data_IF_387815783376
#
_entry.id   IF_387815783376
#
_cell.length_a   1.000
_cell.length_b   1.000
_cell.length_c   1.000
_cell.angle_alpha   90.00
_cell.angle_beta   90.00
_cell.angle_gamma   90.00
#
_symmetry.space_group_name_H-M   'P 1'
#
loop_
_entity.id
_entity.type
_entity.pdbx_description
1 polymer ?
#
# COMPACT_ATOMS: atom_id res chain seq x y z
N UNK A 1 -5.73 -7.39 -19.59
CA UNK A 1 -4.46 -6.57 -18.54
C UNK A 1 -5.63 -6.14 -17.27
N UNK A 2 -4.79 -7.11 -16.20
CA UNK A 2 -5.93 -6.60 -14.87
C UNK A 2 -4.67 -6.02 -14.39
N UNK A 3 -4.17 -4.87 -13.59
CA UNK A 3 -3.51 -4.23 -12.82
C UNK A 3 -3.91 -4.02 -11.39
N UNK A 4 -2.77 -3.95 -10.45
CA UNK A 4 -3.21 -3.98 -9.11
C UNK A 4 -2.94 -2.10 -8.80
N UNK A 5 -3.28 -1.92 -7.75
CA UNK A 5 -3.41 -0.41 -7.25
C UNK A 5 -1.88 -0.38 -6.44
N UNK A 6 -1.47 -1.14 -5.94
CA UNK A 6 0.23 -1.22 -5.52
C UNK A 6 0.01 -1.21 -3.87
N UNK A 7 -1.21 -1.10 -3.12
CA UNK A 7 -1.02 -0.77 -1.62
C UNK A 7 -0.92 -2.15 -1.16
N UNK A 8 -0.74 -3.26 -1.51
CA UNK A 8 -0.28 -4.63 -1.26
C UNK A 8 1.26 -4.65 -0.91
N UNK A 9 1.86 -3.44 -2.47
CA UNK A 9 3.45 -3.58 -1.98
C UNK A 9 3.98 -2.80 -1.10
N UNK A 10 3.08 -1.66 -1.29
CA UNK A 10 3.69 -0.37 -0.24
C UNK A 10 3.36 -0.85 1.03
N UNK A 11 2.93 -1.72 2.15
CA UNK A 11 2.25 -2.12 2.91
C UNK A 11 3.22 -3.57 3.57
N UNK A 12 3.17 -4.34 2.59
CA UNK A 12 3.62 -5.78 3.03
C UNK A 12 5.40 -5.53 3.19
N UNK A 13 6.29 -4.19 3.03
CA UNK A 13 7.42 -4.41 3.16
C UNK A 13 7.62 -3.24 4.48
N UNK A 14 6.76 -2.69 5.32
CA UNK A 14 6.46 -2.09 6.33
C UNK A 14 6.68 -2.40 7.51
N UNK A 15 6.54 -3.78 7.81
CA UNK A 15 5.77 -4.40 8.75
C UNK A 15 7.00 -5.94 9.06
N UNK A 16 7.85 -6.03 8.90
CA UNK A 16 8.98 -6.77 9.15
C UNK A 16 9.76 -6.52 11.03
N UNK A 17 8.77 -5.45 11.55
CA UNK A 17 9.37 -4.86 12.81
C UNK A 17 7.80 -4.79 13.66
N UNK A 18 7.12 -5.83 13.56
CA UNK A 18 5.83 -5.68 14.87
C UNK A 18 5.78 -7.19 15.33
N UNK A 19 6.38 -7.54 16.34
CA UNK A 19 5.98 -8.15 17.27
C UNK A 19 6.14 -10.08 16.82
N UNK A 20 7.01 -10.56 17.80
CA UNK A 20 7.16 -11.83 17.68
C UNK A 20 5.75 -12.57 18.26
N UNK A 21 5.04 -13.39 17.72
CA UNK A 21 4.35 -14.29 17.62
C UNK A 21 3.73 -15.04 16.54
N UNK A 22 3.76 -15.72 15.33
CA UNK A 22 3.30 -15.99 14.23
C UNK A 22 4.45 -16.62 13.44
N UNK A 23 3.85 -18.04 13.11
CA UNK A 23 4.73 -18.57 11.77
C UNK A 23 4.53 -17.84 10.27
N UNK A 24 5.21 -17.17 10.53
CA UNK A 24 5.30 -16.44 8.97
C UNK A 24 6.29 -17.28 8.24
N UNK A 25 5.20 -17.94 7.45
CA UNK A 25 5.72 -18.69 6.23
C UNK A 25 6.29 -17.94 5.11
N UNK A 26 7.86 -17.01 5.65
CA UNK A 26 8.71 -16.03 4.41
C UNK A 26 9.74 -16.63 5.19
N UNK A 27 9.96 -17.25 3.55
CA UNK A 27 11.79 -18.04 3.51
C UNK A 27 12.38 -17.20 4.07
N UNK A 28 13.29 -17.66 5.50
CA UNK A 28 14.31 -17.02 5.97
C UNK A 28 15.34 -16.83 5.43
N UNK A 29 15.65 -15.97 4.38
CA UNK A 29 17.12 -15.65 4.01
C UNK A 29 17.75 -15.04 4.75
N UNK A 30 18.54 -14.99 5.60
CA UNK A 30 19.34 -14.56 6.34
C UNK A 30 20.07 -13.28 5.61
N UNK A 31 19.36 -12.08 5.46
CA UNK A 31 19.64 -10.77 5.61
C UNK A 31 20.98 -10.18 6.69
N UNK A 32 22.33 -9.83 5.99
CA UNK A 32 23.65 -9.31 7.21
C UNK A 32 22.97 -8.21 7.47
N UNK A 33 23.25 -8.09 9.15
CA UNK A 33 22.79 -7.22 9.90
C UNK A 33 23.35 -5.62 9.72
N UNK A 34 23.91 -5.16 8.91
CA UNK A 34 23.74 -3.68 8.52
C UNK A 34 23.31 -2.85 7.62
N UNK A 35 21.79 -3.66 7.24
CA UNK A 35 20.79 -2.96 6.42
C UNK A 35 19.71 -3.09 7.41
N UNK A 36 20.14 -2.47 8.17
CA UNK A 36 18.62 -1.88 9.36
C UNK A 36 17.74 -0.86 8.47
N UNK A 37 17.03 -1.46 7.59
CA UNK A 37 16.16 -1.17 6.75
C UNK A 37 15.04 0.32 7.26
N UNK A 38 15.39 1.40 7.10
CA UNK A 38 14.62 2.45 7.07
C UNK A 38 12.84 2.18 6.23
N UNK A 39 11.67 1.87 7.64
CA UNK A 39 10.86 1.23 7.01
C UNK A 39 10.09 2.02 5.44
N UNK A 40 9.74 1.18 4.44
CA UNK A 40 9.10 1.74 3.42
C UNK A 40 7.99 2.60 3.36
N UNK A 41 7.09 2.66 4.37
CA UNK A 41 6.04 2.97 4.60
C UNK A 41 6.83 4.37 5.37
N UNK A 42 6.50 5.69 4.95
CA UNK A 42 6.90 6.90 5.98
C UNK A 42 5.49 7.42 6.71
N UNK A 43 4.92 8.30 5.80
CA UNK A 43 3.32 8.27 6.41
C UNK A 43 1.63 7.75 5.41
N UNK A 44 1.27 7.60 6.38
CA UNK A 44 -0.18 7.35 5.68
C UNK A 44 -1.37 8.38 6.66
N UNK A 45 -2.10 8.98 5.07
CA UNK A 45 -3.04 9.77 5.37
C UNK A 45 -4.55 9.92 4.79
N UNK A 46 -5.39 10.59 5.17
CA UNK A 46 -6.72 10.31 4.15
C UNK A 46 -6.20 10.62 2.76
N UNK A 47 -5.26 11.70 2.66
CA UNK A 47 -4.73 11.52 0.97
C UNK A 47 -4.08 10.69 -0.03
N UNK A 48 -3.51 9.89 1.18
CA UNK A 48 -2.83 8.97 -0.17
C UNK A 48 -1.74 7.88 1.33
N UNK A 49 -0.95 7.38 0.94
CA UNK A 49 0.22 6.84 1.40
C UNK A 49 1.81 7.43 0.32
N UNK A 50 2.68 7.72 1.75
CA UNK A 50 4.42 8.28 1.15
C UNK A 50 5.15 6.91 1.45
N UNK A 51 5.89 6.23 0.85
CA UNK A 51 7.05 5.24 1.00
C UNK A 51 8.10 5.90 -0.12
N UNK A 52 8.72 5.12 0.36
CA UNK A 52 10.03 4.77 -0.33
C UNK A 52 10.65 3.91 -0.51
N UNK A 53 10.75 4.31 -2.23
CA UNK A 53 11.18 3.21 -2.99
C UNK A 53 12.59 2.55 -2.91
N UNK A 54 12.53 1.03 -3.21
CA UNK A 54 13.40 0.06 -2.43
C UNK A 54 14.66 0.06 -3.75
N UNK A 55 14.42 0.96 -4.74
CA UNK A 55 15.19 0.83 -6.28
C UNK A 55 16.76 1.89 -5.41
N UNK A 56 15.92 3.00 -5.35
CA UNK A 56 16.63 4.32 -5.12
C UNK A 56 16.45 4.91 -3.97
N UNK A 57 15.64 4.45 -3.14
CA UNK A 57 15.59 5.74 -1.70
C UNK A 57 14.43 6.81 -2.07
N UNK A 58 14.09 7.23 -3.15
CA UNK A 58 13.49 7.99 -3.58
C UNK A 58 11.65 8.19 -2.22
N UNK A 59 11.59 9.23 -2.18
CA UNK A 59 9.78 9.65 -1.52
C UNK A 59 9.17 9.34 -2.73
N UNK A 60 7.67 8.47 -2.69
CA UNK A 60 6.75 8.61 -3.62
C UNK A 60 5.74 8.61 -3.22
N UNK A 61 4.83 9.39 -3.61
CA UNK A 61 3.41 9.58 -2.70
C UNK A 61 2.42 8.59 -4.07
N UNK A 62 1.56 7.99 -3.20
CA UNK A 62 0.70 7.08 -4.27
C UNK A 62 -0.82 8.02 -3.23
N UNK A 63 -1.82 8.41 -4.06
CA UNK A 63 -3.26 8.70 -3.89
C UNK A 63 -3.95 7.95 -4.87
N UNK A 64 -4.94 7.98 -4.14
CA UNK A 64 -6.22 6.98 -5.02
C UNK A 64 -6.62 7.32 -6.38
N UNK A 65 -6.40 8.55 -6.61
CA UNK A 65 -6.30 9.27 -8.02
C UNK A 65 -4.96 9.00 -8.77
N UNK A 66 -3.89 8.84 -8.57
CA UNK A 66 -2.95 9.25 -8.91
C UNK A 66 -2.86 7.57 -9.81
N UNK A 67 -3.21 6.58 -8.55
CA UNK A 67 -3.19 5.19 -8.75
C UNK A 67 -4.38 4.87 -10.00
N UNK A 68 -5.18 5.67 -10.18
CA UNK A 68 -5.95 5.37 -10.97
C UNK A 68 -5.83 6.08 -12.63
N UNK A 69 -4.54 6.67 -12.58
CA UNK A 69 -4.22 7.39 -13.85
C UNK A 69 -2.88 6.43 -14.08
N UNK A 70 -2.27 6.55 -13.59
CA UNK A 70 -1.19 5.51 -14.01
C UNK A 70 -1.62 3.89 -14.32
N UNK A 71 -2.73 3.21 -13.78
CA UNK A 71 -3.54 2.54 -14.23
C UNK A 71 -4.20 2.28 -15.70
N UNK A 72 -4.73 3.80 -15.88
CA UNK A 72 -5.61 4.07 -17.55
C UNK A 72 -4.20 4.39 -18.62
N UNK A 73 -2.97 4.95 -17.77
CA UNK A 73 -1.58 4.86 -19.01
C UNK A 73 -1.65 4.05 -19.08
N UNK A 74 -1.36 2.99 -18.78
CA UNK A 74 -0.94 1.47 -18.94
C UNK A 74 -1.47 0.49 -19.79
N UNK A 75 -3.54 1.09 -19.84
CA UNK A 75 -4.09 0.39 -20.92
C UNK A 75 -4.76 -0.68 -20.15
N UNK A 76 -5.26 -1.01 -18.55
CA UNK A 76 -5.50 -1.67 -17.83
C UNK A 76 -6.93 -1.94 -18.50
N UNK A 77 -7.32 -3.48 -18.96
CA UNK A 77 -8.88 -3.51 -18.86
C UNK A 77 -9.51 -3.66 -17.25
N UNK A 78 -9.35 -3.53 -16.42
CA UNK A 78 -9.60 -3.94 -14.95
C UNK A 78 -8.44 -3.26 -13.76
N UNK A 79 -9.28 -1.85 -13.43
CA UNK A 79 -8.18 -1.32 -12.26
C UNK A 79 -8.64 -1.65 -10.84
N UNK A 80 -7.75 -2.15 -9.98
CA UNK A 80 -7.97 -2.39 -8.71
C UNK A 80 -7.77 -1.18 -8.15
N UNK A 81 -8.90 -0.22 -7.27
CA UNK A 81 -8.53 0.80 -6.27
C UNK A 81 -7.62 0.90 -5.19
N UNK A 82 -6.84 1.57 -4.88
CA UNK A 82 -5.63 2.00 -3.51
C UNK A 82 -6.89 1.91 -2.36
N UNK A 83 -6.39 0.68 -1.68
CA UNK A 83 -6.45 -0.22 -0.33
C UNK A 83 -5.26 0.49 0.79
N UNK A 84 -5.64 0.73 1.53
CA UNK A 84 -5.07 0.30 2.94
C UNK A 84 -4.94 -1.06 4.01
N UNK A 85 -3.76 -1.52 4.27
CA UNK A 85 -3.36 -2.97 4.57
C UNK A 85 -2.61 -2.70 5.63
N UNK A 86 -3.25 -3.16 7.09
CA UNK A 86 -2.76 -2.84 8.41
C UNK A 86 -2.34 -4.14 9.03
N UNK A 87 -1.25 -4.31 9.38
CA UNK A 87 -0.34 -5.52 9.88
C UNK A 87 -2.08 -6.38 10.53
N UNK A 88 -1.22 -8.11 10.45
CA UNK A 88 -2.12 -9.22 11.14
C UNK A 88 -2.80 -9.09 12.33
N UNK A 89 -1.66 -8.22 12.66
CA UNK A 89 -1.99 -8.22 14.59
C UNK A 89 -1.91 -6.85 14.90
N UNK A 90 -3.87 -6.31 14.57
CA UNK A 90 -4.03 -5.01 14.58
C UNK A 90 -5.66 -5.62 15.66
N UNK A 91 -5.80 -4.12 16.37
CA UNK A 91 -7.00 -4.26 17.05
C UNK A 91 -8.09 -4.33 16.27
N UNK A 92 -9.19 -4.82 16.64
CA UNK A 92 -10.67 -4.11 15.83
C UNK A 92 -10.89 -2.97 15.21
N UNK A 93 -10.76 -1.78 16.56
CA UNK A 93 -10.80 -0.75 16.35
C UNK A 93 -10.05 -0.05 15.19
N UNK A 94 -8.82 -0.25 15.04
CA UNK A 94 -7.57 0.36 13.97
C UNK A 94 -7.98 -0.66 12.71
N UNK A 95 -8.94 -1.87 12.78
CA UNK A 95 -9.10 -2.55 11.43
C UNK A 95 -10.58 -1.21 10.94
N UNK A 96 -11.24 -1.76 11.92
CA UNK A 96 -12.23 -0.63 11.15
C UNK A 96 -12.15 0.38 10.63
N UNK A 97 -10.76 1.63 11.35
CA UNK A 97 -10.29 2.60 10.95
C UNK A 97 -9.90 1.98 9.21
N UNK A 98 -9.40 1.50 9.16
CA UNK A 98 -8.80 1.11 7.44
C UNK A 98 -9.67 0.63 6.97
N UNK A 99 -10.40 -0.39 7.14
CA UNK A 99 -11.34 -0.55 6.30
C UNK A 99 -12.42 0.39 5.67
N UNK A 100 -12.95 1.60 6.75
CA UNK A 100 -13.34 3.09 6.29
C UNK A 100 -12.30 4.07 5.68
N UNK A 101 -11.01 3.95 5.47
CA UNK A 101 -10.26 4.27 4.81
C UNK A 101 -10.44 3.95 3.61
N UNK A 102 -9.94 2.89 3.14
CA UNK A 102 -10.21 2.15 1.99
C UNK A 102 -11.27 2.42 0.93
N UNK A 103 -12.69 2.37 2.18
CA UNK A 103 -14.17 2.36 1.33
C UNK A 103 -13.61 3.57 1.10
N UNK A 104 -13.37 5.02 1.75
CA UNK A 104 -13.12 5.97 1.38
C UNK A 104 -12.19 6.64 -0.27
N UNK A 105 -11.34 5.79 0.26
CA UNK A 105 -9.93 6.02 -1.17
C UNK A 105 -10.59 5.47 -2.63
N UNK A 106 -11.63 4.04 -2.21
CA UNK A 106 -12.28 3.53 -3.38
C UNK A 106 -13.37 4.31 -3.73
N UNK A 107 -13.77 5.47 -3.57
CA UNK A 107 -14.75 5.89 -3.70
C UNK A 107 -14.38 7.28 -4.54
N UNK A 108 -13.38 7.88 -3.45
CA UNK A 108 -12.08 8.45 -4.83
C UNK A 108 -12.07 8.06 -5.94
N UNK A 109 -11.07 6.75 -5.96
CA UNK A 109 -10.78 6.20 -6.98
C UNK A 109 -12.11 6.39 -8.49
N UNK A 110 -13.37 5.59 -7.88
CA UNK A 110 -14.56 5.41 -8.82
C UNK A 110 -14.46 6.97 -9.35
N UNK A 111 -14.45 7.77 -8.39
CA UNK A 111 -15.06 8.70 -9.32
C UNK A 111 -13.75 9.67 -10.12
N UNK A 112 -12.21 9.73 -10.04
CA UNK A 112 -11.32 9.64 -11.22
C UNK A 112 -11.69 8.70 -12.69
N UNK A 113 -11.82 7.75 -12.20
CA UNK A 113 -12.20 6.63 -12.80
C UNK A 113 -13.35 7.47 -14.06
N UNK A 114 -14.23 7.59 -13.46
CA UNK A 114 -15.45 7.97 -14.42
C UNK A 114 -15.38 9.62 -14.80
N UNK A 115 -14.56 9.76 -14.33
CA UNK A 115 -14.22 11.63 -15.10
C UNK A 115 -13.57 11.88 -16.48
N UNK A 116 -13.17 10.69 -16.55
CA UNK A 116 -12.25 10.72 -17.71
C UNK A 116 -13.05 9.81 -19.16
N UNK A 117 -14.09 9.22 -19.14
CA UNK A 117 -14.98 8.56 -19.55
C UNK A 117 -15.93 9.48 -20.52
#
# INVERSE_FOLDING_TARGET
>A
IITDSGGFQVFSLANACADEEGPELKSRRKRNQDDAGTGTVLALSEQGVHFRSYLDNREIFLSPESTVDAQKRFGSDIIIPLDELPPYHVTPERLKESVYLSHRWMARSLRRHLQDQ
#
